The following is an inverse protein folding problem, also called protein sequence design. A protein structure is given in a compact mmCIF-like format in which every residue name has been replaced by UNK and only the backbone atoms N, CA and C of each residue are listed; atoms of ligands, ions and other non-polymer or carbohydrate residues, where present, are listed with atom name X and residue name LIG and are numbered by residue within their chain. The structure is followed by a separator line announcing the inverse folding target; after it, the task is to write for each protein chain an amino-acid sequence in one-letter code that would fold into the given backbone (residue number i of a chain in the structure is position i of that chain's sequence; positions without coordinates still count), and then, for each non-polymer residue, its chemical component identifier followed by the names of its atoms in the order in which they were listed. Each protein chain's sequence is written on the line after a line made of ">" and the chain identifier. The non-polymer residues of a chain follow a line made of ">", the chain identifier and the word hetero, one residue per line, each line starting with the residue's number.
data_IF_792523813195
#
_entry.id   IF_792523813195
#
_cell.length_a   1.000
_cell.length_b   1.000
_cell.length_c   1.000
_cell.angle_alpha   90.00
_cell.angle_beta   90.00
_cell.angle_gamma   90.00
#
_symmetry.space_group_name_H-M   'P 1'
#
loop_
_entity.id
_entity.type
_entity.pdbx_description
1 polymer ?
#
# COMPACT_ATOMS: atom_id res chain seq x y z
N UNK A 1 -25.85 -5.29 -4.25
CA UNK A 1 -26.85 -5.86 -3.24
C UNK A 1 -25.44 -7.20 -2.46
N UNK A 2 -25.12 -6.66 -1.80
CA UNK A 2 -24.09 -7.38 -0.54
C UNK A 2 -24.43 -7.69 0.89
N UNK A 3 -25.00 -8.41 1.18
CA UNK A 3 -25.23 -9.09 2.92
C UNK A 3 -24.56 -8.99 3.91
N UNK A 4 -24.81 -8.56 4.92
CA UNK A 4 -22.95 -8.67 5.61
C UNK A 4 -23.71 -10.01 6.86
N UNK A 5 -22.99 -10.49 6.87
CA UNK A 5 -23.51 -11.60 8.17
C UNK A 5 -22.24 -10.98 9.04
N UNK A 6 -23.03 -11.03 10.33
CA UNK A 6 -22.54 -10.33 11.39
C UNK A 6 -21.86 -11.44 12.33
N UNK A 7 -21.08 -11.00 13.07
CA UNK A 7 -20.07 -11.50 14.32
C UNK A 7 -18.77 -11.89 14.89
N UNK A 8 -17.76 -11.33 15.23
CA UNK A 8 -16.85 -11.83 15.15
C UNK A 8 -15.79 -12.19 14.63
N UNK A 9 -14.80 -11.48 13.44
CA UNK A 9 -13.16 -11.81 12.87
C UNK A 9 -12.87 -10.46 13.10
N UNK A 10 -12.04 -9.86 13.64
CA UNK A 10 -11.19 -8.96 12.96
C UNK A 10 -11.12 -8.45 11.71
N UNK A 11 -12.12 -6.76 11.64
CA UNK A 11 -12.52 -6.05 10.48
C UNK A 11 -11.00 -6.00 9.25
N UNK A 12 -10.46 -6.44 9.22
CA UNK A 12 -9.40 -6.50 7.95
C UNK A 12 -10.29 -7.16 7.35
N UNK A 13 -10.55 -6.48 5.97
CA UNK A 13 -11.14 -7.25 4.52
C UNK A 13 -10.13 -8.03 4.38
N UNK A 14 -10.29 -9.29 3.71
CA UNK A 14 -9.31 -10.34 3.23
C UNK A 14 -8.77 -10.44 2.14
N UNK A 15 -9.20 -8.87 1.45
CA UNK A 15 -9.31 -8.61 -0.33
C UNK A 15 -8.22 -7.24 -0.24
N UNK A 16 -8.03 -6.66 0.78
CA UNK A 16 -7.34 -5.52 1.08
C UNK A 16 -5.77 -5.80 1.68
N UNK A 17 -4.41 -6.28 0.74
CA UNK A 17 -3.17 -6.70 0.88
C UNK A 17 -2.66 -5.74 1.27
N UNK A 18 -2.56 -5.64 2.32
CA UNK A 18 -1.52 -4.65 3.56
C UNK A 18 0.06 -5.44 3.19
N UNK A 19 0.87 -5.03 2.55
CA UNK A 19 2.70 -5.95 2.60
C UNK A 19 3.02 -4.98 3.03
N UNK A 20 3.45 -5.87 4.42
CA UNK A 20 4.23 -4.90 6.01
C UNK A 20 5.78 -5.04 5.45
N UNK A 21 6.03 -3.87 5.62
CA UNK A 21 7.80 -3.26 5.42
C UNK A 21 8.36 -3.40 6.82
N UNK A 22 9.37 -4.06 7.65
CA UNK A 22 9.64 -3.65 8.89
C UNK A 22 11.41 -3.23 8.89
N UNK A 23 12.01 -3.46 7.80
CA UNK A 23 13.07 -3.21 7.35
C UNK A 23 13.51 -1.41 7.63
N UNK A 24 14.94 -1.25 8.20
CA UNK A 24 15.18 0.05 8.16
C UNK A 24 15.50 0.61 6.96
N UNK A 25 15.56 0.60 5.75
CA UNK A 25 15.60 0.94 4.84
C UNK A 25 14.99 0.16 3.77
N UNK A 26 14.38 0.80 2.70
CA UNK A 26 14.18 -0.15 1.08
C UNK A 26 13.73 0.41 0.54
N UNK A 27 13.60 -0.06 -1.01
CA UNK A 27 12.63 0.86 -1.95
C UNK A 27 11.38 0.06 -2.10
N UNK A 28 10.63 1.18 -2.66
CA UNK A 28 8.96 0.67 -2.81
C UNK A 28 9.27 1.30 -4.62
N UNK A 29 8.22 0.46 -4.87
CA UNK A 29 7.87 0.74 -6.83
C UNK A 29 6.65 0.24 -6.70
N UNK A 30 5.98 1.13 -7.69
CA UNK A 30 4.84 0.55 -8.28
C UNK A 30 5.14 -1.13 -9.00
N UNK A 31 3.82 -1.89 -9.07
CA UNK A 31 3.94 -3.01 -9.66
C UNK A 31 4.56 -2.61 -11.39
N UNK A 32 5.15 -3.40 -11.85
CA UNK A 32 5.55 -3.26 -13.27
C UNK A 32 6.59 -2.30 -13.30
N UNK A 33 7.08 -1.60 -12.33
CA UNK A 33 7.93 -0.48 -12.61
C UNK A 33 8.99 -1.19 -13.38
N UNK A 34 9.99 -0.13 -14.75
CA UNK A 34 9.70 1.09 -14.88
C UNK A 34 8.62 0.77 -15.99
N UNK A 35 7.75 0.20 -16.31
CA UNK A 35 6.55 -0.32 -17.30
C UNK A 35 5.49 0.78 -16.15
N UNK A 36 4.57 0.60 -17.00
CA UNK A 36 2.89 1.73 -16.76
C UNK A 36 2.49 0.63 -15.54
N UNK A 37 1.83 1.15 -14.52
CA UNK A 37 1.25 0.27 -13.17
C UNK A 37 -0.27 -0.29 -14.09
N UNK A 38 -0.55 -1.48 -13.11
CA UNK A 38 -1.77 -2.13 -13.94
C UNK A 38 -3.06 -1.12 -13.38
N UNK A 39 -4.16 -1.22 -14.58
CA UNK A 39 -5.67 -0.53 -13.73
C UNK A 39 -6.18 -1.50 -12.99
N UNK A 40 -6.88 -0.47 -11.98
CA UNK A 40 -7.65 -1.07 -11.27
C UNK A 40 -6.21 -1.94 -9.54
N UNK A 41 -5.32 -1.44 -9.94
CA UNK A 41 -4.65 -1.49 -8.24
C UNK A 41 -4.48 -1.08 -7.58
N UNK A 42 -4.76 -1.66 -6.27
CA UNK A 42 -4.86 -1.19 -4.91
C UNK A 42 -4.18 -1.96 -4.06
N UNK A 43 -2.98 -1.36 -3.74
CA UNK A 43 -2.05 -2.03 -3.04
C UNK A 43 -1.80 -0.66 -2.13
N UNK A 44 -1.38 -1.48 -0.26
CA UNK A 44 -1.09 -0.58 0.52
C UNK A 44 0.12 -1.11 1.45
N UNK A 45 0.88 -0.34 1.81
CA UNK A 45 2.47 -0.95 2.25
C UNK A 45 2.34 -0.17 4.21
N UNK A 46 2.45 -1.27 4.92
CA UNK A 46 2.76 -0.68 5.62
C UNK A 46 3.75 -0.90 6.13
N UNK A 47 4.48 0.08 6.48
CA UNK A 47 6.18 0.66 7.31
C UNK A 47 5.88 0.90 8.48
N UNK A 48 6.64 0.09 9.46
CA UNK A 48 7.02 0.11 10.37
C UNK A 48 8.45 0.01 10.95
N UNK A 49 8.57 0.62 12.01
CA UNK A 49 10.38 0.91 12.31
C UNK A 49 10.47 0.77 14.56
N UNK A 50 11.29 0.34 14.71
CA UNK A 50 10.97 0.08 16.33
C UNK A 50 10.95 1.59 16.64
N UNK A 51 10.74 1.57 18.12
CA UNK A 51 10.82 2.95 18.62
C UNK A 51 11.99 4.03 18.59
N UNK A 52 11.73 4.95 18.90
CA UNK A 52 13.38 6.15 18.69
C UNK A 52 13.20 6.47 17.61
N UNK A 53 12.62 5.42 16.02
CA UNK A 53 13.55 6.00 14.95
C UNK A 53 12.00 6.82 14.30
N UNK A 54 12.23 7.29 13.37
CA UNK A 54 11.31 8.02 12.16
C UNK A 54 11.24 7.56 10.48
N UNK A 55 10.30 7.16 10.15
CA UNK A 55 10.20 6.70 8.44
C UNK A 55 10.35 8.07 7.78
N UNK A 56 11.69 8.28 7.21
CA UNK A 56 12.05 9.10 6.08
C UNK A 56 11.89 8.85 4.81
N UNK A 57 10.46 9.36 3.82
CA UNK A 57 10.42 8.61 2.25
C UNK A 57 10.99 9.91 1.60
N UNK A 58 11.30 9.92 0.09
CA UNK A 58 11.62 10.59 -0.88
C UNK A 58 10.81 9.68 -2.05
N UNK A 59 10.93 10.26 -3.42
CA UNK A 59 10.74 10.00 -4.24
C UNK A 59 11.66 10.46 -5.56
N UNK A 60 12.21 8.90 -6.18
CA UNK A 60 13.11 9.55 -7.16
C UNK A 60 12.58 8.92 -8.69
N UNK A 61 11.46 8.61 -8.82
CA UNK A 61 10.40 8.85 -9.57
C UNK A 61 9.20 9.02 -9.28
N UNK A 62 8.40 9.63 -10.16
CA UNK A 62 6.39 9.97 -9.29
C UNK A 62 5.90 10.67 -11.15
N UNK A 63 5.39 9.26 -11.02
CA UNK A 63 4.16 9.47 -12.63
C UNK A 63 2.61 8.63 -12.08
N UNK A 64 2.01 9.65 -12.03
CA UNK A 64 0.39 9.25 -11.90
C UNK A 64 -0.38 10.34 -12.82
N UNK A 65 -1.56 9.21 -13.32
CA UNK A 65 -3.06 9.82 -13.77
C UNK A 65 -3.62 10.64 -13.07
N UNK A 66 -3.44 12.14 -14.04
CA UNK A 66 -4.25 13.08 -13.54
C UNK A 66 -5.75 13.29 -13.00
N UNK A 67 -5.62 13.53 -12.10
CA UNK A 67 -6.88 13.75 -11.25
C UNK A 67 -8.30 14.27 -12.54
N UNK A 68 -9.17 13.99 -13.24
CA UNK A 68 -10.09 14.56 -13.80
C UNK A 68 -10.86 15.02 -12.85
N UNK A 69 -10.81 16.29 -12.48
CA UNK A 69 -12.04 17.50 -11.82
C UNK A 69 -12.22 18.27 -12.74
#
# INVERSE_FOLDING_TARGET
>A
MRAIVILAQCLCPLWAQVIPLTEMYGTITSPNFPESYPKETDLQWNITVPDGYQVRLYFMHFDIEPSYL
#
